data_IF_328186478507
#
_entry.id   IF_328186478507
#
_cell.length_a   1.000
_cell.length_b   1.000
_cell.length_c   1.000
_cell.angle_alpha   90.00
_cell.angle_beta   90.00
_cell.angle_gamma   90.00
#
_symmetry.space_group_name_H-M   'P 1'
#
loop_
_entity.id
_entity.type
_entity.pdbx_description
1 polymer ?
#
# COMPACT_ATOMS: atom_id res chain seq x y z
N UNK A 1 -21.41 -32.74 -4.12
CA UNK A 1 -20.85 -33.03 -5.34
C UNK A 1 -19.94 -34.31 -5.42
N UNK A 2 -20.11 -35.34 -5.75
CA UNK A 2 -19.47 -36.36 -6.08
C UNK A 2 -17.97 -35.98 -6.59
N UNK A 3 -16.69 -36.38 -6.09
CA UNK A 3 -15.32 -35.45 -7.12
C UNK A 3 -15.08 -36.95 -7.35
N UNK A 4 -14.74 -37.27 -8.76
CA UNK A 4 -14.16 -38.06 -9.73
C UNK A 4 -12.86 -37.40 -9.25
N UNK A 5 -11.94 -38.04 -8.75
CA UNK A 5 -10.39 -37.95 -8.98
C UNK A 5 -10.04 -38.62 -10.00
N UNK A 6 -10.67 -38.03 -10.88
CA UNK A 6 -10.10 -38.50 -12.36
C UNK A 6 -8.75 -37.45 -12.36
N UNK A 7 -7.69 -38.17 -12.83
CA UNK A 7 -6.15 -37.97 -13.41
C UNK A 7 -6.02 -36.47 -13.48
N UNK A 8 -6.50 -35.56 -12.77
CA UNK A 8 -5.87 -34.15 -13.15
C UNK A 8 -4.77 -34.15 -11.83
N UNK A 9 -3.43 -33.32 -12.24
CA UNK A 9 -3.02 -33.27 -11.25
C UNK A 9 -2.82 -31.99 -9.95
N UNK A 10 -4.08 -31.51 -10.42
CA UNK A 10 -4.85 -30.51 -9.60
C UNK A 10 -5.98 -29.95 -9.71
N UNK A 11 -6.70 -29.22 -8.81
CA UNK A 11 -7.97 -28.70 -9.30
C UNK A 11 -8.59 -27.27 -8.19
N UNK A 12 -9.39 -26.89 -8.63
CA UNK A 12 -9.78 -25.24 -8.49
C UNK A 12 -11.28 -25.02 -8.47
N UNK A 13 -11.72 -24.09 -7.32
CA UNK A 13 -12.93 -24.12 -7.04
C UNK A 13 -12.87 -22.54 -7.35
N UNK A 14 -14.16 -22.29 -7.20
CA UNK A 14 -14.38 -20.60 -8.22
C UNK A 14 -13.67 -20.74 -9.56
N UNK A 15 -14.14 -21.48 -10.54
CA UNK A 15 -12.98 -20.92 -11.70
C UNK A 15 -13.72 -19.40 -12.02
N UNK A 16 -12.52 -18.56 -12.68
CA UNK A 16 -12.52 -17.58 -12.95
C UNK A 16 -12.96 -16.50 -12.06
N UNK A 17 -13.32 -16.93 -10.44
CA UNK A 17 -13.20 -16.37 -9.77
C UNK A 17 -14.99 -15.37 -9.94
N UNK A 18 -15.72 -16.03 -10.93
CA UNK A 18 -16.73 -15.87 -10.93
C UNK A 18 -18.19 -15.90 -9.40
N UNK A 19 -17.71 -16.71 -8.36
CA UNK A 19 -18.43 -17.02 -7.37
C UNK A 19 -18.03 -15.57 -6.27
N UNK A 20 -18.99 -14.87 -5.71
CA UNK A 20 -19.00 -14.37 -4.34
C UNK A 20 -18.51 -15.41 -2.75
N UNK A 21 -16.99 -15.49 -2.90
CA UNK A 21 -17.35 -16.63 -1.54
C UNK A 21 -15.53 -16.99 -1.73
N UNK A 22 -14.80 -16.98 -0.87
CA UNK A 22 -13.11 -17.46 -0.41
C UNK A 22 -13.21 -18.83 -0.47
N UNK A 23 -11.93 -19.69 -0.90
CA UNK A 23 -11.93 -20.50 -0.68
C UNK A 23 -10.67 -20.72 0.03
N UNK A 24 -10.71 -21.30 1.25
CA UNK A 24 -9.19 -21.93 1.48
C UNK A 24 -8.70 -23.30 1.59
N UNK A 25 -7.61 -23.73 0.74
CA UNK A 25 -7.10 -24.44 0.32
C UNK A 25 -6.11 -25.20 1.27
N UNK A 26 -5.55 -26.45 1.34
CA UNK A 26 -4.10 -27.07 2.65
C UNK A 26 -3.06 -26.50 1.99
N UNK A 27 -2.01 -26.07 2.57
CA UNK A 27 -1.40 -25.93 2.38
C UNK A 27 -0.53 -26.24 1.02
N UNK A 28 -0.53 -27.58 0.71
CA UNK A 28 -0.14 -28.63 0.13
C UNK A 28 -0.30 -28.09 -1.58
N UNK A 29 -1.77 -28.21 -1.41
CA UNK A 29 -2.61 -27.97 -2.36
C UNK A 29 -2.44 -26.22 -2.85
N UNK A 30 -2.35 -25.48 -2.10
CA UNK A 30 -1.94 -24.32 -2.23
C UNK A 30 -0.96 -23.77 -3.10
N UNK A 31 0.11 -24.50 -2.79
CA UNK A 31 1.45 -24.44 -3.41
C UNK A 31 1.46 -25.40 -4.51
N UNK A 32 0.88 -26.26 -4.90
CA UNK A 32 0.35 -27.60 -5.62
C UNK A 32 -0.13 -25.90 -7.26
N UNK A 33 -1.07 -25.54 -7.01
CA UNK A 33 -2.04 -24.38 -7.31
C UNK A 33 -1.54 -23.21 -7.70
N UNK A 34 -0.20 -22.81 -7.05
CA UNK A 34 1.01 -22.02 -7.54
C UNK A 34 1.91 -22.77 -8.75
N UNK A 35 2.25 -23.73 -8.41
CA UNK A 35 3.31 -24.20 -9.21
C UNK A 35 2.58 -24.32 -10.90
N UNK A 36 0.91 -24.13 -10.81
CA UNK A 36 0.15 -24.26 -12.11
C UNK A 36 0.10 -22.87 -12.91
N UNK A 37 -0.23 -22.13 -11.89
CA UNK A 37 -0.49 -20.99 -12.03
C UNK A 37 0.97 -20.01 -12.61
N UNK A 38 2.34 -20.80 -11.79
CA UNK A 38 3.75 -20.02 -12.57
C UNK A 38 4.02 -20.25 -13.70
N UNK A 39 3.07 -21.10 -14.57
CA UNK A 39 3.38 -20.97 -16.22
C UNK A 39 2.56 -20.01 -16.69
N UNK A 40 2.50 -18.90 -15.81
CA UNK A 40 2.33 -17.55 -16.38
C UNK A 40 0.75 -17.86 -17.80
N UNK A 41 1.26 -17.26 -18.62
CA UNK A 41 0.25 -17.31 -19.96
C UNK A 41 -0.12 -18.77 -20.20
N UNK A 42 0.70 -19.73 -20.15
CA UNK A 42 0.37 -21.00 -20.82
C UNK A 42 -0.15 -21.70 -19.38
N UNK A 43 -0.34 -20.92 -18.37
CA UNK A 43 -1.20 -21.97 -17.30
C UNK A 43 -2.69 -21.95 -17.74
N UNK A 44 -3.15 -23.47 -17.23
CA UNK A 44 -4.98 -23.31 -17.40
C UNK A 44 -5.40 -22.69 -16.41
N UNK A 45 -4.88 -21.81 -15.40
CA UNK A 45 -5.86 -20.78 -14.77
C UNK A 45 -5.57 -19.70 -15.26
N UNK A 46 -6.99 -19.03 -15.67
CA UNK A 46 -7.01 -18.04 -15.79
C UNK A 46 -6.58 -16.61 -15.63
N UNK A 47 -6.51 -15.29 -15.88
CA UNK A 47 -5.88 -14.34 -15.11
C UNK A 47 -6.48 -14.07 -13.55
N UNK A 48 -8.13 -13.81 -14.04
CA UNK A 48 -8.78 -13.83 -12.66
C UNK A 48 -8.67 -15.11 -11.62
N UNK A 49 -8.12 -16.26 -12.00
CA UNK A 49 -7.91 -17.50 -10.99
C UNK A 49 -6.86 -17.09 -10.26
N UNK A 50 -5.80 -16.43 -10.86
CA UNK A 50 -4.58 -16.53 -10.13
C UNK A 50 -4.91 -15.11 -9.40
N UNK A 51 -5.35 -14.08 -9.88
CA UNK A 51 -5.94 -12.74 -8.36
C UNK A 51 -6.44 -13.37 -7.57
N UNK A 52 -7.36 -14.63 -7.99
CA UNK A 52 -8.60 -14.71 -6.59
C UNK A 52 -7.94 -15.79 -5.94
N UNK A 53 -6.84 -16.74 -6.51
CA UNK A 53 -6.00 -17.00 -5.41
C UNK A 53 -4.93 -16.68 -4.47
N UNK A 54 -4.92 -15.21 -4.95
CA UNK A 54 -3.86 -14.55 -4.60
C UNK A 54 -4.53 -13.63 -3.35
N UNK A 55 -5.97 -13.21 -3.84
CA UNK A 55 -6.59 -12.75 -3.08
C UNK A 55 -7.08 -13.19 -1.73
N UNK A 56 -7.54 -14.66 -1.75
CA UNK A 56 -8.23 -15.44 -0.95
C UNK A 56 -6.89 -15.89 0.07
N UNK A 57 -5.42 -16.41 -0.91
CA UNK A 57 -4.77 -16.96 0.13
C UNK A 57 -4.22 -15.30 1.91
N UNK A 58 -4.36 -14.39 1.41
CA UNK A 58 -3.96 -13.52 1.89
C UNK A 58 -5.26 -12.57 3.04
N UNK A 59 -5.85 -12.93 2.13
CA UNK A 59 -7.68 -12.46 2.81
C UNK A 59 -7.69 -13.57 3.91
N UNK A 60 -7.14 -14.96 3.98
CA UNK A 60 -7.71 -15.78 4.51
C UNK A 60 -6.53 -16.18 5.89
N UNK A 61 -5.98 -15.78 5.38
CA UNK A 61 -4.16 -15.77 6.26
C UNK A 61 -4.25 -14.69 7.56
N UNK A 62 -5.20 -13.41 6.84
CA UNK A 62 -5.63 -12.32 7.36
C UNK A 62 -6.44 -12.38 8.53
N UNK A 63 -7.65 -13.00 8.07
CA UNK A 63 -8.81 -13.47 9.07
C UNK A 63 -8.69 -14.69 9.96
N UNK A 64 -6.97 -15.29 9.57
CA UNK A 64 -6.90 -16.56 10.65
C UNK A 64 -7.20 -17.75 10.32
N UNK A 65 -7.87 -17.97 8.97
CA UNK A 65 -8.25 -19.46 8.77
C UNK A 65 -6.83 -20.29 8.00
N UNK A 66 -6.03 -19.54 7.58
CA UNK A 66 -4.84 -19.83 7.08
C UNK A 66 -3.48 -19.71 7.64
N UNK A 67 -2.10 -20.15 7.16
CA UNK A 67 -0.71 -19.19 7.43
C UNK A 67 -0.39 -18.60 6.45
N UNK A 68 0.08 -17.31 6.57
CA UNK A 68 0.74 -16.09 5.82
C UNK A 68 1.93 -16.68 5.14
N UNK A 69 2.55 -17.87 5.67
CA UNK A 69 3.60 -18.79 4.79
C UNK A 69 3.13 -19.19 3.64
N UNK A 70 1.99 -19.87 3.97
CA UNK A 70 1.26 -20.46 2.57
C UNK A 70 0.66 -19.46 1.64
N UNK A 71 0.38 -18.09 2.14
CA UNK A 71 0.20 -17.24 1.03
C UNK A 71 1.62 -16.69 0.29
N UNK A 72 2.67 -16.37 1.04
CA UNK A 72 4.30 -16.25 0.99
C UNK A 72 4.93 -17.31 -0.50
N UNK A 73 4.49 -18.26 0.00
CA UNK A 73 4.81 -19.46 -1.15
C UNK A 73 4.05 -19.71 -2.19
N UNK A 74 3.04 -19.35 -2.34
CA UNK A 74 2.04 -18.81 -3.58
C UNK A 74 2.83 -17.43 -4.16
N UNK A 75 3.17 -16.53 -3.78
CA UNK A 75 3.71 -15.41 -3.84
C UNK A 75 5.18 -16.02 -5.08
N UNK A 76 5.85 -16.83 -4.24
CA UNK A 76 7.27 -17.05 -4.07
C UNK A 76 7.48 -18.01 -5.86
N UNK A 77 5.91 -18.85 -6.09
CA UNK A 77 5.46 -19.61 -7.09
C UNK A 77 5.44 -18.70 -8.23
N UNK A 78 4.72 -17.24 -8.13
CA UNK A 78 4.61 -16.48 -9.29
C UNK A 78 5.59 -15.58 -9.53
N UNK A 79 6.88 -15.65 -9.31
CA UNK A 79 8.05 -14.98 -9.62
C UNK A 79 8.50 -14.13 -11.13
N UNK A 80 7.83 -15.41 -11.47
CA UNK A 80 7.95 -15.68 -13.27
C UNK A 80 6.51 -14.69 -13.96
N UNK A 81 5.57 -13.76 -13.08
CA UNK A 81 4.56 -13.59 -13.77
C UNK A 81 4.90 -12.15 -14.10
N UNK A 82 3.99 -12.41 -15.65
CA UNK A 82 3.76 -11.19 -16.25
C UNK A 82 2.33 -10.35 -16.56
N UNK A 83 1.69 -10.47 -16.04
CA UNK A 83 0.46 -10.35 -15.90
C UNK A 83 0.17 -8.89 -15.35
N UNK A 84 -0.02 -7.62 -16.12
CA UNK A 84 -0.60 -6.64 -15.04
C UNK A 84 -1.00 -6.99 -13.47
N UNK A 85 -2.68 -7.33 -13.92
CA UNK A 85 -3.46 -7.42 -12.90
C UNK A 85 -2.79 -7.94 -11.63
N UNK A 86 -2.39 -9.53 -12.02
CA UNK A 86 -1.61 -10.55 -10.92
C UNK A 86 -0.47 -9.94 -10.12
N UNK A 87 0.12 -8.92 -11.09
CA UNK A 87 1.53 -8.41 -10.49
C UNK A 87 0.79 -7.14 -9.11
N UNK A 88 -0.30 -6.04 -9.80
CA UNK A 88 -0.73 -5.32 -9.06
C UNK A 88 -1.54 -6.03 -7.44
N UNK A 89 -2.53 -6.79 -7.59
CA UNK A 89 -2.79 -7.68 -6.79
C UNK A 89 -1.47 -8.62 -5.52
N UNK A 90 -0.25 -9.32 -6.29
CA UNK A 90 0.92 -9.31 -5.41
C UNK A 90 1.16 -8.21 -4.85
N UNK A 91 1.45 -6.94 -5.01
CA UNK A 91 2.07 -5.36 -5.11
C UNK A 91 1.19 -4.93 -3.82
N UNK A 92 -0.06 -5.06 -3.56
CA UNK A 92 -1.13 -4.08 -2.62
C UNK A 92 -1.21 -5.17 -1.44
N UNK A 93 -1.20 -7.20 -1.79
CA UNK A 93 -1.14 -7.95 -0.54
C UNK A 93 -0.07 -7.92 0.01
N UNK A 94 1.26 -7.37 -0.79
CA UNK A 94 2.41 -7.32 0.25
C UNK A 94 2.82 -6.74 0.86
N UNK A 95 2.04 -5.03 0.37
CA UNK A 95 2.00 -3.83 0.77
C UNK A 95 1.31 -3.68 2.29
N UNK A 96 0.15 -4.37 1.84
CA UNK A 96 -0.97 -4.79 3.34
C UNK A 96 -0.13 -5.63 4.19
N UNK A 97 0.57 -6.84 3.96
CA UNK A 97 1.19 -7.81 4.67
C UNK A 97 2.41 -6.20 5.69
N UNK A 98 2.99 -5.94 4.62
CA UNK A 98 4.10 -4.92 5.07
C UNK A 98 3.79 -3.80 6.41
N UNK A 99 2.47 -3.54 5.94
CA UNK A 99 1.53 -2.29 6.47
C UNK A 99 1.56 -3.12 8.23
N UNK A 100 0.77 -4.46 7.99
CA UNK A 100 0.19 -5.12 9.00
C UNK A 100 1.61 -5.14 10.17
N UNK A 101 2.95 -5.88 9.31
CA UNK A 101 3.92 -5.96 10.34
C UNK A 101 4.91 -5.25 10.35
N UNK A 102 4.53 -3.88 11.08
CA UNK A 102 5.30 -2.42 10.94
C UNK A 102 6.35 -2.73 12.60
N UNK A 103 5.75 -3.41 13.01
CA UNK A 103 6.30 -4.21 14.83
C UNK A 103 6.90 -5.08 15.10
N UNK A 104 6.86 -6.36 13.89
CA UNK A 104 7.39 -7.59 14.20
C UNK A 104 9.11 -6.94 14.10
N UNK A 105 9.60 -8.40 14.50
CA UNK A 105 11.27 -8.51 14.79
C UNK A 105 11.90 -7.72 13.51
N UNK A 106 12.93 -6.70 13.41
CA UNK A 106 13.42 -6.26 12.39
C UNK A 106 13.95 -7.62 11.31
N UNK A 107 14.67 -8.45 11.79
CA UNK A 107 15.05 -8.99 10.64
C UNK A 107 13.63 -10.04 10.44
N UNK A 108 12.18 -9.86 10.53
CA UNK A 108 11.16 -10.04 9.96
C UNK A 108 10.30 -9.44 8.84
N UNK A 109 10.95 -8.22 8.72
CA UNK A 109 10.87 -6.83 8.55
C UNK A 109 11.80 -6.37 7.09
N UNK A 110 13.27 -6.86 7.81
CA UNK A 110 14.02 -6.90 6.66
C UNK A 110 14.12 -8.09 5.45
N UNK A 111 13.72 -9.07 6.22
CA UNK A 111 13.17 -10.77 5.48
C UNK A 111 12.11 -10.52 3.98
N UNK A 112 10.73 -9.66 4.70
CA UNK A 112 9.71 -8.91 4.02
C UNK A 112 9.96 -8.44 3.00
N UNK A 113 10.81 -7.64 3.35
CA UNK A 113 11.42 -6.18 2.03
C UNK A 113 12.72 -6.85 1.51
N UNK A 114 13.35 -7.51 1.43
CA UNK A 114 14.08 -8.48 0.62
C UNK A 114 13.28 -9.57 -0.32
N UNK A 115 12.57 -10.35 0.33
CA UNK A 115 11.32 -10.91 -0.45
C UNK A 115 10.60 -9.99 -1.38
N UNK A 116 10.12 -8.91 -1.12
CA UNK A 116 9.69 -7.73 -2.11
C UNK A 116 10.34 -7.14 -2.93
N UNK A 117 11.93 -7.18 -2.87
CA UNK A 117 12.66 -6.49 -3.66
C UNK A 117 13.28 -7.87 -4.74
N UNK A 118 13.26 -8.75 -4.48
CA UNK A 118 13.71 -10.08 -5.27
C UNK A 118 12.88 -10.48 -6.04
N UNK A 119 11.08 -9.90 -6.12
CA UNK A 119 10.07 -10.67 -6.73
C UNK A 119 10.21 -8.86 -8.07
N UNK A 120 10.00 -7.67 -7.44
CA UNK A 120 9.63 -6.42 -8.39
C UNK A 120 10.98 -5.85 -9.07
N UNK A 121 12.19 -6.09 -8.12
CA UNK A 121 12.90 -5.44 -8.91
C UNK A 121 13.81 -5.99 -10.03
N UNK A 122 13.55 -6.89 -10.52
CA UNK A 122 14.11 -7.25 -11.73
C UNK A 122 13.04 -7.00 -13.10
N UNK A 123 11.48 -6.65 -12.12
CA UNK A 123 11.00 -6.00 -13.39
C UNK A 123 11.27 -4.45 -14.01
N UNK A 124 11.00 -4.09 -12.44
CA UNK A 124 11.36 -3.01 -12.56
C UNK A 124 12.76 -2.10 -13.26
N UNK A 125 13.46 -2.84 -13.41
CA UNK A 125 15.32 -2.80 -14.18
C UNK A 125 14.77 -2.86 -15.57
N UNK A 126 13.80 -4.35 -15.80
CA UNK A 126 13.52 -4.78 -17.10
C UNK A 126 12.60 -3.46 -17.88
N UNK A 127 11.64 -2.92 -17.04
CA UNK A 127 10.60 -2.09 -17.65
C UNK A 127 11.67 -0.90 -17.43
N UNK A 128 11.80 -0.48 -16.72
CA UNK A 128 12.43 1.17 -16.63
C UNK A 128 11.94 2.17 -16.22
N UNK A 129 12.47 3.36 -16.13
CA UNK A 129 11.16 4.35 -15.68
C UNK A 129 11.24 5.17 -17.03
N UNK A 130 12.34 4.84 -18.10
CA UNK A 130 11.72 5.44 -19.61
C UNK A 130 10.44 4.96 -20.29
N UNK A 131 9.46 5.77 -20.06
CA UNK A 131 8.47 5.41 -21.08
C UNK A 131 8.25 5.23 -22.75
N UNK A 132 8.51 4.81 -23.25
CA UNK A 132 8.16 4.94 -24.46
C UNK A 132 6.87 5.18 -25.67
N UNK A 133 7.12 5.79 -26.66
CA UNK A 133 5.90 6.48 -27.19
C UNK A 133 4.88 5.26 -27.80
N UNK A 134 5.26 4.07 -27.99
CA UNK A 134 4.63 3.03 -28.18
C UNK A 134 4.41 2.26 -27.00
N UNK A 135 4.24 2.27 -25.64
CA UNK A 135 3.88 1.66 -24.42
C UNK A 135 2.53 1.56 -24.48
N UNK A 136 1.86 0.77 -24.39
CA UNK A 136 0.65 0.06 -23.93
C UNK A 136 0.23 0.87 -22.69
N UNK A 137 -1.16 1.02 -22.61
CA UNK A 137 -1.76 1.30 -20.88
C UNK A 137 -1.08 0.38 -20.25
N UNK A 138 -1.23 -1.23 -20.59
CA UNK A 138 -1.14 -2.04 -19.75
C UNK A 138 0.19 -2.02 -19.11
N UNK A 139 1.30 -1.72 -20.16
CA UNK A 139 2.67 -1.65 -20.21
C UNK A 139 2.88 -1.03 -18.98
N UNK A 140 2.40 0.74 -18.97
CA UNK A 140 2.51 2.01 -18.02
C UNK A 140 2.20 1.70 -16.79
N UNK A 141 0.70 0.77 -16.92
CA UNK A 141 0.60 0.37 -15.70
C UNK A 141 1.07 -0.70 -14.64
N UNK A 142 1.73 -1.55 -15.65
CA UNK A 142 2.89 -2.60 -15.14
C UNK A 142 3.84 -1.87 -14.37
N UNK A 143 4.50 -0.65 -15.10
CA UNK A 143 6.12 0.01 -14.94
C UNK A 143 5.13 0.77 -13.49
N UNK A 144 4.59 1.81 -13.65
CA UNK A 144 4.30 2.45 -12.24
C UNK A 144 4.24 1.12 -11.32
N UNK A 145 3.48 0.00 -11.27
CA UNK A 145 3.22 -0.60 -9.77
C UNK A 145 4.86 -1.19 -9.89
N UNK A 146 5.27 -2.23 -10.65
CA UNK A 146 6.84 -2.50 -10.10
C UNK A 146 7.56 -1.57 -9.57
N UNK A 147 8.24 -0.40 -10.37
CA UNK A 147 8.81 0.43 -9.56
C UNK A 147 8.48 1.20 -8.23
N UNK A 148 7.43 1.36 -8.04
CA UNK A 148 6.59 1.55 -6.48
C UNK A 148 6.58 0.83 -5.67
N UNK A 149 6.39 -0.82 -5.91
CA UNK A 149 6.99 -1.92 -5.15
C UNK A 149 8.21 -2.11 -4.78
N UNK A 150 9.03 -2.19 -5.82
CA UNK A 150 10.49 -2.26 -5.29
C UNK A 150 10.96 -1.54 -4.87
N UNK A 151 11.00 0.00 -5.20
CA UNK A 151 11.00 1.43 -4.21
C UNK A 151 10.67 0.81 -2.70
N UNK A 152 9.06 0.93 -2.65
CA UNK A 152 8.92 0.77 -1.41
C UNK A 152 9.85 -0.48 -0.35
N UNK A 153 10.01 -1.72 -1.32
CA UNK A 153 10.80 -2.94 -1.08
C UNK A 153 12.54 -2.16 -0.31
N UNK A 154 12.77 -0.95 -0.93
CA UNK A 154 13.96 -1.29 -0.65
C UNK A 154 15.01 -1.61 -1.55
N UNK A 155 14.70 -1.56 -3.15
CA UNK A 155 15.69 -2.07 -3.97
C UNK A 155 16.72 -1.04 -4.24
N UNK A 156 18.16 -1.35 -4.38
CA UNK A 156 18.68 -0.59 -4.53
C UNK A 156 19.08 0.34 -5.56
N UNK A 157 19.03 -0.20 -6.76
CA UNK A 157 18.70 0.04 -8.29
C UNK A 157 17.69 1.19 -8.59
N UNK A 158 16.29 0.57 -8.13
CA UNK A 158 15.21 1.60 -8.51
C UNK A 158 15.53 2.52 -7.52
N UNK A 159 15.61 2.78 -6.02
CA UNK A 159 16.34 3.96 -5.51
C UNK A 159 17.23 5.08 -6.34
N UNK A 160 18.37 4.47 -6.76
CA UNK A 160 19.36 4.92 -6.84
C UNK A 160 19.13 5.76 -7.82
N UNK A 161 17.91 5.42 -9.10
CA UNK A 161 17.37 5.60 -9.80
C UNK A 161 16.07 7.27 -9.84
N UNK A 162 15.82 6.49 -8.90
CA UNK A 162 14.84 7.71 -8.17
C UNK A 162 15.82 8.92 -7.71
N UNK A 163 16.68 8.92 -7.24
CA UNK A 163 17.55 9.63 -6.17
C UNK A 163 18.40 10.65 -7.78
N UNK A 164 19.01 9.78 -8.74
CA UNK A 164 19.32 10.58 -9.57
C UNK A 164 18.64 11.48 -10.24
N UNK A 165 17.33 11.10 -10.44
CA UNK A 165 15.91 11.68 -11.13
C UNK A 165 15.71 12.92 -10.49
N UNK A 166 15.70 12.75 -9.07
CA UNK A 166 15.09 13.91 -8.00
C UNK A 166 16.10 15.03 -7.74
N UNK A 167 17.52 14.69 -7.86
CA UNK A 167 18.90 15.28 -7.51
C UNK A 167 18.92 16.39 -9.05
N UNK A 168 18.50 15.66 -10.47
CA UNK A 168 18.80 16.48 -11.49
C UNK A 168 17.28 17.68 -11.11
N UNK A 169 16.57 16.91 -11.07
CA UNK A 169 15.34 18.06 -11.18
C UNK A 169 15.35 19.21 -9.80
N UNK A 170 16.03 19.13 -9.10
CA UNK A 170 16.62 19.74 -7.53
C UNK A 170 17.26 20.42 -7.77
N UNK A 171 19.10 20.03 -8.76
CA UNK A 171 19.73 20.84 -9.21
C UNK A 171 19.44 22.13 -10.71
N UNK A 172 18.38 21.21 -11.26
CA UNK A 172 17.94 22.35 -12.65
C UNK A 172 16.73 23.09 -12.51
N UNK A 173 15.37 22.40 -12.05
CA UNK A 173 14.35 22.97 -12.48
C UNK A 173 13.75 22.03 -13.44
N UNK A 174 14.45 21.16 -13.95
CA UNK A 174 14.01 20.14 -15.03
C UNK A 174 13.86 19.22 -15.10
N UNK A 175 12.18 19.02 -14.85
CA UNK A 175 11.28 17.69 -14.30
C UNK A 175 11.60 16.30 -15.36
N UNK A 176 12.23 16.97 -17.05
CA UNK A 176 11.76 16.05 -17.85
C UNK A 176 12.06 14.46 -17.96
N UNK A 177 12.99 13.88 -17.04
CA UNK A 177 13.72 12.56 -16.18
C UNK A 177 12.56 12.08 -15.65
N UNK A 178 11.07 12.62 -15.11
CA UNK A 178 10.26 12.47 -14.17
C UNK A 178 9.00 12.00 -14.86
N UNK A 179 8.93 10.74 -15.49
CA UNK A 179 7.27 11.26 -15.87
C UNK A 179 6.19 10.99 -14.82
N UNK A 180 5.35 11.57 -15.56
CA UNK A 180 3.94 11.66 -14.66
C UNK A 180 3.75 10.48 -14.00
N UNK A 181 3.64 9.39 -14.55
CA UNK A 181 3.18 8.20 -13.84
C UNK A 181 3.75 7.73 -12.38
N UNK A 182 4.97 8.03 -12.57
CA UNK A 182 5.99 7.77 -11.36
C UNK A 182 6.37 8.90 -10.62
N UNK A 183 5.93 10.06 -10.74
CA UNK A 183 6.02 11.36 -10.49
C UNK A 183 5.43 11.16 -8.36
N UNK A 184 4.81 10.65 -7.97
CA UNK A 184 4.82 10.04 -6.88
C UNK A 184 5.55 9.72 -6.19
N UNK A 185 5.86 8.68 -7.01
CA UNK A 185 6.95 7.37 -6.39
C UNK A 185 8.09 8.21 -6.05
N UNK A 186 8.37 9.02 -7.02
CA UNK A 186 10.04 9.43 -6.90
C UNK A 186 9.81 10.61 -5.98
N UNK A 187 8.45 11.56 -5.67
CA UNK A 187 8.75 12.55 -4.59
C UNK A 187 9.11 11.72 -3.02
N UNK A 188 7.78 10.61 -3.05
CA UNK A 188 8.21 10.31 -1.49
C UNK A 188 9.01 9.39 -1.34
N UNK A 189 9.63 9.05 -2.20
CA UNK A 189 11.13 8.17 -1.77
C UNK A 189 11.92 9.16 -1.98
N UNK A 190 12.14 10.47 -2.22
CA UNK A 190 12.95 11.22 -2.36
C UNK A 190 12.91 12.10 -0.98
N UNK A 191 11.60 12.26 -0.38
CA UNK A 191 11.46 12.96 0.77
C UNK A 191 11.62 11.92 2.08
N UNK A 192 11.14 11.02 1.64
CA UNK A 192 11.25 9.63 2.97
C UNK A 192 12.59 9.05 3.11
N UNK A 193 13.65 9.40 2.02
CA UNK A 193 15.27 9.00 2.55
C UNK A 193 16.11 9.98 2.09
N UNK A 194 15.51 11.38 1.93
CA UNK A 194 16.10 12.69 1.63
C UNK A 194 16.53 13.52 2.80
N UNK A 195 16.90 14.75 2.53
CA UNK A 195 17.50 15.75 3.81
C UNK A 195 16.10 16.47 3.78
N UNK A 196 16.15 17.63 5.19
CA UNK A 196 15.96 18.79 5.12
C UNK A 196 15.83 19.55 3.94
N UNK A 197 16.60 19.43 2.96
CA UNK A 197 16.07 20.01 1.48
C UNK A 197 15.66 19.76 0.89
N UNK A 198 15.40 18.40 0.36
CA UNK A 198 14.25 17.49 -0.31
C UNK A 198 12.72 17.39 -0.18
N UNK A 199 12.72 17.42 1.59
CA UNK A 199 11.33 17.80 2.18
C UNK A 199 11.01 19.17 1.82
N UNK A 200 11.92 20.31 1.99
CA UNK A 200 11.58 21.96 1.40
C UNK A 200 11.69 21.85 0.16
N UNK A 201 12.05 21.27 -0.47
CA UNK A 201 11.70 21.43 -2.64
C UNK A 201 10.59 20.73 -2.72
N UNK A 202 10.05 19.79 -2.09
CA UNK A 202 8.53 19.22 -2.13
C UNK A 202 7.87 19.76 -1.49
N UNK A 203 8.19 21.11 -0.50
CA UNK A 203 6.97 21.29 0.35
C UNK A 203 6.79 22.77 -0.70
N UNK A 204 7.53 23.55 -1.27
CA UNK A 204 7.98 24.58 -2.19
C UNK A 204 7.07 23.71 -3.90
N UNK A 205 7.17 22.75 -4.34
CA UNK A 205 6.50 22.16 -5.33
C UNK A 205 5.04 22.77 -4.99
N UNK A 206 4.44 22.17 -3.84
CA UNK A 206 3.08 21.94 -3.20
C UNK A 206 2.76 23.49 -3.26
N UNK A 207 3.09 23.98 -2.51
CA UNK A 207 2.92 25.75 -2.46
C UNK A 207 2.44 26.38 -3.86
N UNK A 208 3.67 25.83 -4.99
CA UNK A 208 3.71 26.35 -6.21
C UNK A 208 3.73 25.92 -7.60
N UNK A 209 3.09 24.60 -7.68
CA UNK A 209 2.69 23.75 -8.73
C UNK A 209 1.95 24.18 -9.92
N UNK A 210 3.21 23.24 -11.11
CA UNK A 210 2.87 23.74 -12.52
C UNK A 210 1.74 22.98 -12.68
N UNK A 211 0.87 21.77 -12.08
CA UNK A 211 -0.17 21.29 -12.55
C UNK A 211 -0.70 20.75 -11.02
N UNK A 212 -1.99 20.03 -11.34
CA UNK A 212 -2.62 19.91 -10.19
C UNK A 212 -2.36 18.32 -9.70
N UNK A 213 -1.70 17.47 -10.79
CA UNK A 213 -1.15 16.64 -10.56
C UNK A 213 0.42 16.51 -9.32
N UNK A 214 1.49 17.39 -9.82
CA UNK A 214 2.53 18.18 -9.14
C UNK A 214 2.07 18.59 -7.78
N UNK A 215 0.80 19.05 -7.40
CA UNK A 215 0.51 19.61 -5.85
C UNK A 215 0.07 17.98 -5.48
N UNK A 216 -0.73 17.04 -5.98
CA UNK A 216 -1.50 16.25 -5.22
C UNK A 216 0.04 15.25 -4.68
N UNK A 217 0.86 14.83 -5.88
CA UNK A 217 1.93 14.21 -5.32
C UNK A 217 2.79 14.97 -5.04
N UNK A 218 3.06 15.91 -4.50
CA UNK A 218 3.58 16.30 -3.31
C UNK A 218 3.21 16.81 -2.13
N UNK A 219 1.82 17.14 -1.99
CA UNK A 219 1.19 16.92 -0.48
C UNK A 219 1.60 14.84 -0.21
N UNK A 220 1.29 14.06 -1.11
CA UNK A 220 1.34 12.97 -0.52
C UNK A 220 2.55 12.36 0.04
N UNK A 221 3.58 13.31 -1.19
CA UNK A 221 5.24 12.80 -0.72
C UNK A 221 5.86 13.05 0.80
N UNK A 222 4.52 14.65 1.10
CA UNK A 222 5.40 14.97 2.25
C UNK A 222 4.74 14.23 3.58
N UNK A 223 3.67 13.41 3.45
CA UNK A 223 3.64 12.51 4.78
C UNK A 223 4.70 10.94 4.12
N UNK A 224 5.49 10.94 3.53
CA UNK A 224 6.72 10.06 3.29
C UNK A 224 7.79 10.26 4.34
N UNK A 225 7.41 11.49 5.17
CA UNK A 225 8.87 11.22 5.37
C UNK A 225 8.77 10.98 7.16
N UNK A 226 10.06 10.09 7.64
CA UNK A 226 10.81 9.60 8.61
C UNK A 226 11.14 10.64 9.58
N UNK A 227 11.43 11.62 9.66
CA UNK A 227 12.09 12.54 10.37
C UNK A 227 11.62 13.01 11.42
N UNK A 228 11.37 13.13 12.63
CA UNK A 228 10.57 13.41 13.92
C UNK A 228 10.00 14.58 13.68
N UNK A 229 11.22 15.82 13.80
CA UNK A 229 11.30 17.63 13.22
C UNK A 229 10.32 17.83 11.86
N UNK A 230 9.97 16.39 11.04
CA UNK A 230 10.00 17.27 10.18
C UNK A 230 8.17 16.66 9.84
N UNK A 231 8.22 15.05 10.18
CA UNK A 231 6.67 14.88 10.59
C UNK A 231 5.85 15.63 11.33
N UNK A 232 6.59 16.10 12.74
CA UNK A 232 5.82 17.31 13.04
C UNK A 232 5.56 19.11 12.43
N UNK A 233 6.34 18.96 11.76
CA UNK A 233 5.95 20.47 10.80
C UNK A 233 5.18 19.96 9.60
N UNK A 234 5.14 18.50 8.97
CA UNK A 234 3.90 18.22 7.96
C UNK A 234 2.62 18.08 8.85
N UNK A 235 2.58 17.76 10.17
CA UNK A 235 1.30 17.79 10.94
C UNK A 235 1.02 18.90 11.08
N UNK A 236 1.21 20.38 11.42
CA UNK A 236 0.89 21.39 11.69
C UNK A 236 0.93 21.91 10.00
N UNK A 237 1.05 21.75 9.21
CA UNK A 237 0.49 21.86 7.98
C UNK A 237 -0.88 21.48 7.82
N UNK A 238 -0.95 20.23 8.29
CA UNK A 238 -2.34 19.69 8.01
C UNK A 238 -3.55 20.44 9.25
N UNK A 239 -3.25 20.52 10.76
CA UNK A 239 -4.12 20.98 11.88
C UNK A 239 -3.99 22.63 12.03
N UNK A 240 -3.27 23.23 11.22
CA UNK A 240 -2.82 24.73 11.11
C UNK A 240 -4.07 25.84 9.89
N UNK A 241 -3.51 24.56 8.91
CA UNK A 241 -4.67 25.36 7.86
C UNK A 241 -4.33 25.55 6.34
N UNK A 242 -3.02 25.18 6.67
CA UNK A 242 -1.95 25.55 5.51
C UNK A 242 -2.73 24.60 4.42
N UNK A 243 -2.96 23.33 4.75
CA UNK A 243 -3.66 22.32 3.95
C UNK A 243 -5.52 22.61 3.90
N UNK A 244 -6.07 22.47 2.46
CA UNK A 244 -7.37 22.80 2.03
C UNK A 244 -7.94 21.18 2.59
N UNK A 245 -9.03 21.41 2.78
CA UNK A 245 -9.84 20.69 3.36
C UNK A 245 -10.77 19.46 2.38
N UNK A 246 -9.89 19.71 1.43
CA UNK A 246 -10.81 18.60 0.28
C UNK A 246 -9.85 17.51 -0.26
N UNK A 247 -8.56 17.80 0.96
CA UNK A 247 -6.70 17.89 -0.29
C UNK A 247 -6.53 16.78 1.90
N UNK A 248 -7.56 16.97 2.19
CA UNK A 248 -6.85 16.18 3.45
C UNK A 248 -7.21 14.52 3.68
N UNK A 249 -7.96 14.19 2.93
CA UNK A 249 -7.98 12.35 2.29
C UNK A 249 -6.57 12.02 2.03
N UNK A 250 -6.05 12.67 1.34
CA UNK A 250 -4.71 12.51 0.50
C UNK A 250 -3.54 12.73 1.91
N UNK A 251 -3.46 13.71 2.27
CA UNK A 251 -2.45 13.73 3.36
C UNK A 251 -2.87 12.72 4.67
N UNK A 252 -3.60 12.56 5.05
CA UNK A 252 -3.97 11.70 6.26
C UNK A 252 -3.67 10.22 5.63
N UNK A 253 -3.97 9.15 4.42
CA UNK A 253 -3.60 8.28 3.78
C UNK A 253 -2.33 8.00 3.79
N UNK A 254 -1.56 8.95 3.48
CA UNK A 254 0.10 8.91 3.47
C UNK A 254 0.88 9.21 4.59
N UNK A 255 0.28 9.60 5.83
CA UNK A 255 0.76 9.80 6.79
C UNK A 255 0.25 8.74 7.98
N UNK A 256 -0.75 8.38 7.32
CA UNK A 256 -0.83 6.81 7.92
C UNK A 256 -0.38 5.83 7.36
N UNK A 257 -0.04 5.63 5.99
CA UNK A 257 0.79 4.68 5.39
C UNK A 257 2.31 4.34 6.00
N UNK A 258 2.75 5.75 6.70
CA UNK A 258 4.21 6.00 7.24
C UNK A 258 4.22 5.77 8.08
N UNK A 259 4.98 4.50 8.67
CA UNK A 259 5.22 3.68 10.10
C UNK A 259 5.69 4.62 11.22
N UNK A 260 6.52 5.65 10.72
CA UNK A 260 7.02 6.71 11.64
C UNK A 260 5.88 7.72 11.94
N UNK A 261 5.19 7.97 11.21
CA UNK A 261 3.98 9.28 11.74
C UNK A 261 2.66 8.71 11.90
N UNK A 262 2.00 7.48 12.23
CA UNK A 262 0.61 7.06 11.98
C UNK A 262 0.17 7.24 13.28
N UNK A 263 1.04 7.16 14.55
CA UNK A 263 0.45 7.07 15.95
C UNK A 263 0.99 8.89 16.23
N UNK A 264 1.78 9.56 15.59
CA UNK A 264 1.29 11.45 15.69
C UNK A 264 0.26 11.60 14.92
N UNK A 265 -0.26 11.45 13.69
CA UNK A 265 -1.29 11.39 12.96
C UNK A 265 -2.55 10.99 14.14
N UNK A 266 -2.24 10.06 14.43
CA UNK A 266 -3.67 9.76 15.50
C UNK A 266 -4.09 10.52 16.75
N UNK A 267 -2.39 11.19 17.41
CA UNK A 267 -2.70 11.73 18.75
C UNK A 267 -2.94 13.55 17.89
N UNK A 268 -2.49 13.92 16.99
CA UNK A 268 -2.82 15.06 16.77
C UNK A 268 -4.64 15.34 16.64
N UNK A 269 -4.72 13.97 15.70
CA UNK A 269 -6.44 14.21 15.37
C UNK A 269 -7.01 13.75 16.36
N UNK A 270 -6.85 12.88 17.78
CA UNK A 270 -7.50 13.05 18.74
C UNK A 270 -7.66 14.87 19.48
N UNK A 271 -6.59 15.63 19.20
CA UNK A 271 -6.57 17.04 19.65
C UNK A 271 -7.30 17.62 18.97
N UNK A 272 -7.07 18.00 17.81
CA UNK A 272 -7.70 18.64 17.04
C UNK A 272 -9.06 17.62 16.55
N UNK A 273 -9.85 17.12 17.09
CA UNK A 273 -11.12 16.44 16.70
C UNK A 273 -12.33 16.94 16.60
N UNK A 274 -12.61 17.78 17.48
CA UNK A 274 -13.93 19.17 17.53
C UNK A 274 -13.61 19.99 16.50
N UNK A 275 -12.41 20.38 16.40
CA UNK A 275 -12.49 21.25 15.44
C UNK A 275 -12.41 21.08 13.83
N UNK A 276 -11.61 19.86 13.22
CA UNK A 276 -11.94 18.90 12.45
C UNK A 276 -12.92 18.52 12.07
N UNK A 277 -14.04 18.10 12.96
CA UNK A 277 -15.43 17.66 13.27
C UNK A 277 -16.33 18.83 12.66
N UNK A 278 -16.39 20.23 12.76
CA UNK A 278 -16.61 21.69 12.56
C UNK A 278 -16.18 22.03 11.40
N UNK A 279 -14.90 21.77 11.19
CA UNK A 279 -14.27 22.26 9.51
C UNK A 279 -15.28 21.35 8.47
N UNK A 280 -15.29 19.65 8.51
CA UNK A 280 -15.79 19.26 7.91
C UNK A 280 -17.33 18.53 7.65
N UNK A 281 -17.86 19.73 8.91
CA UNK A 281 -19.45 19.33 9.04
C UNK A 281 -19.90 19.23 7.40
N UNK A 282 -20.99 18.55 7.24
CA UNK A 282 -22.01 18.31 6.19
C UNK A 282 -21.04 17.89 4.88
N UNK A 283 -19.61 17.37 5.07
CA UNK A 283 -18.87 16.47 4.22
C UNK A 283 -18.56 14.80 4.42
N UNK A 284 -18.70 14.12 3.51
CA UNK A 284 -18.22 12.61 3.95
C UNK A 284 -17.08 12.78 4.04
N UNK A 285 -15.94 13.99 3.88
CA UNK A 285 -14.70 13.64 4.49
C UNK A 285 -14.28 13.09 5.51
N UNK A 286 -14.82 13.66 6.13
CA UNK A 286 -14.62 13.19 7.97
C UNK A 286 -14.61 11.81 8.29
N UNK A 287 -15.48 10.99 8.17
CA UNK A 287 -15.21 10.00 8.13
C UNK A 287 -13.60 9.01 7.25
N UNK A 288 -13.52 9.57 6.17
CA UNK A 288 -12.24 9.32 5.65
C UNK A 288 -11.25 9.62 6.05
N UNK A 289 -10.93 11.00 6.91
CA UNK A 289 -9.53 11.04 7.24
C UNK A 289 -9.76 10.44 9.08
N UNK A 290 -11.21 10.24 9.72
CA UNK A 290 -11.19 9.51 10.77
C UNK A 290 -10.44 7.63 10.44
N UNK A 291 -11.00 7.45 9.32
CA UNK A 291 -10.45 6.11 8.79
C UNK A 291 -9.02 6.23 8.73
N UNK A 292 -8.54 6.97 7.82
CA UNK A 292 -7.36 6.95 7.58
C UNK A 292 -6.53 6.91 8.81
N UNK A 293 -6.66 7.92 9.86
CA UNK A 293 -6.26 7.87 11.11
C UNK A 293 -5.50 6.92 12.03
N UNK A 294 -6.43 6.03 12.00
CA UNK A 294 -6.93 4.54 13.02
C UNK A 294 -6.30 3.27 12.01
N UNK A 295 -7.23 3.41 10.64
CA UNK A 295 -7.10 2.00 10.07
C UNK A 295 -5.79 1.47 10.08
N UNK A 296 -4.51 2.12 10.03
CA UNK A 296 -3.12 1.35 10.12
C UNK A 296 -2.70 1.43 11.68
N UNK A 297 -2.78 1.35 12.65
CA UNK A 297 -2.75 1.19 13.91
C UNK A 297 -3.51 -0.47 14.06
N UNK A 298 -2.90 -1.08 14.55
CA UNK A 298 -2.72 -2.50 14.84
C UNK A 298 -2.32 -3.17 15.78
N UNK A 299 -1.99 -2.48 16.92
CA UNK A 299 -1.50 -2.82 18.60
C UNK A 299 -3.03 -2.84 19.57
N UNK A 300 -2.71 -3.85 20.57
CA UNK A 300 -4.34 -4.10 21.66
C UNK A 300 -3.95 -2.77 22.05
N UNK A 301 -2.78 -2.06 22.63
CA UNK A 301 -2.93 -0.67 23.01
C UNK A 301 -3.92 0.21 22.39
N UNK A 302 -3.19 0.57 20.97
CA UNK A 302 -4.12 1.59 19.88
C UNK A 302 -5.29 1.52 19.83
N UNK A 303 -5.97 -0.08 20.15
CA UNK A 303 -7.33 -0.44 19.69
C UNK A 303 -7.94 0.18 21.58
N UNK A 304 -7.32 0.20 22.27
CA UNK A 304 -8.33 0.55 23.88
C UNK A 304 -7.84 1.79 23.51
N UNK A 305 -7.05 2.60 23.22
CA UNK A 305 -6.81 4.00 23.37
C UNK A 305 -8.04 4.70 22.20
N UNK A 306 -8.84 4.19 20.91
CA UNK A 306 -8.97 4.41 20.19
C UNK A 306 -10.74 3.84 20.50
N UNK A 307 -10.90 3.04 21.46
CA UNK A 307 -11.70 2.57 22.34
C UNK A 307 -12.60 3.92 23.59
N UNK A 308 -11.10 4.19 23.90
CA UNK A 308 -11.59 5.00 25.07
C UNK A 308 -11.60 6.10 24.72
N UNK A 309 -11.18 7.15 23.26
CA UNK A 309 -11.27 8.18 22.68
C UNK A 309 -12.89 8.07 22.16
N UNK A 310 -13.24 6.92 21.73
CA UNK A 310 -14.78 7.27 21.30
C UNK A 310 -15.89 6.71 22.24
N UNK A 311 -15.52 6.33 23.64
CA UNK A 311 -16.29 5.82 24.44
C UNK A 311 -17.48 6.96 24.71
N UNK A 312 -17.49 8.23 24.94
CA UNK A 312 -18.24 9.18 24.79
C UNK A 312 -18.80 10.36 23.68
N UNK A 313 -18.55 9.66 22.46
CA UNK A 313 -18.74 10.28 21.55
C UNK A 313 -19.76 9.78 20.57
N UNK A 314 -20.65 10.73 19.88
CA UNK A 314 -21.80 9.92 19.01
C UNK A 314 -20.43 9.19 18.25
N UNK A 315 -21.07 7.83 17.65
CA UNK A 315 -20.05 7.18 16.82
C UNK A 315 -21.09 6.71 15.85
N UNK A 316 -22.26 7.23 15.72
CA UNK A 316 -23.24 7.11 14.31
C UNK A 316 -22.78 7.46 12.89
N UNK A 317 -21.86 8.09 12.95
CA UNK A 317 -20.84 7.99 11.49
C UNK A 317 -19.63 7.10 11.07
N UNK A 318 -19.73 6.14 12.41
CA UNK A 318 -18.13 5.57 12.93
C UNK A 318 -18.48 4.38 13.13
N UNK A 319 -19.62 3.66 13.38
CA UNK A 319 -19.70 2.00 14.16
C UNK A 319 -19.31 1.55 13.10
N UNK A 320 -19.30 1.35 12.06
CA UNK A 320 -18.60 0.43 10.68
C UNK A 320 -17.32 0.46 11.06
N UNK A 321 -16.49 1.64 11.51
CA UNK A 321 -14.86 2.07 11.34
C UNK A 321 -14.44 1.31 12.58
N UNK A 322 -15.15 1.39 13.65
CA UNK A 322 -14.66 0.67 15.16
C UNK A 322 -14.95 -1.01 14.82
N UNK A 323 -15.99 -1.36 13.97
CA UNK A 323 -15.82 -2.31 14.17
C UNK A 323 -15.11 -3.50 13.28
N UNK A 324 -14.52 -2.64 12.39
CA UNK A 324 -13.72 -3.03 11.10
C UNK A 324 -12.35 -3.03 11.95
N UNK A 325 -12.17 -2.63 13.06
CA UNK A 325 -10.72 -2.09 14.03
C UNK A 325 -10.71 -3.39 14.78
N UNK A 326 -11.44 -4.36 15.15
CA UNK A 326 -11.66 -5.20 15.58
C UNK A 326 -10.89 -6.46 15.16
N UNK A 327 -9.98 -7.29 15.69
CA UNK A 327 -10.04 -8.70 15.24
C UNK A 327 -10.85 -9.23 15.23
N UNK A 328 -11.58 -9.98 14.44
CA UNK A 328 -12.74 -10.61 14.26
C UNK A 328 -11.78 -11.97 14.76
N UNK A 329 -12.32 -12.80 16.21
CA UNK A 329 -11.54 -13.59 16.90
C UNK A 329 -12.36 -14.28 16.30
N UNK A 330 -11.96 -15.55 15.96
CA UNK A 330 -12.81 -16.93 15.26
C UNK A 330 -13.57 -17.03 16.47
N UNK A 331 -15.11 -17.40 16.98
CA UNK A 331 -15.23 -17.88 17.70
C UNK A 331 -15.12 -19.03 17.46
N UNK A 332 -14.57 -19.83 18.81
CA UNK A 332 -14.47 -21.27 18.47
C UNK A 332 -15.51 -22.00 18.43
N UNK A 333 -16.29 -22.93 17.45
CA UNK A 333 -17.17 -23.58 17.60
C UNK A 333 -16.18 -24.53 17.78
#
# INVERSE_FOLDING_TARGET
>A
IPFERANSSFWKLNADTTGVYRVVYTPEHLARLGEVASLGPSSPLSVEDRVGLIDDAYSLAHAGYSRTSSALTLTHALHGETSSLVLQALALKLEQLSSAWWEQAASVRVGLNQFRADLFGPLARKLSFNVRDDDSTETRELRTTVISAAAAAGDAWTLGEIHRRFTHWQDTGDDSLIHPDVLRTVLSEAVKHGDAQAYKTVLQLYHAPPTPLHRTCALMALGSVQRPDLIARTLSLVFDGDIKTQDYTYIFNALSSNTFSRRALWNETKKHFDELSKRLEGNFSLMGVVKAAISALSSEEDLADIQRFFAHRSTTMYLSLIHISEPTRPERI
#
